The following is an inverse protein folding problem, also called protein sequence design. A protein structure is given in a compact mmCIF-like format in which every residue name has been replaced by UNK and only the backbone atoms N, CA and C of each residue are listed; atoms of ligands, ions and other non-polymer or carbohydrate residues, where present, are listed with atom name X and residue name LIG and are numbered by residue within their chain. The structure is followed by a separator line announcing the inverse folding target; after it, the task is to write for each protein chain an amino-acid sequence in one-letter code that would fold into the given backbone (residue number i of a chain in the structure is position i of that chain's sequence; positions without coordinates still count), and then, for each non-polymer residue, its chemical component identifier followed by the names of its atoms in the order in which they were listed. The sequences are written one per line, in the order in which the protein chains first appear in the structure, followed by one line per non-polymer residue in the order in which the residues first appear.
data_IF_286641639756
#
_entry.id   IF_286641639756
#
_cell.length_a   1.000
_cell.length_b   1.000
_cell.length_c   1.000
_cell.angle_alpha   90.00
_cell.angle_beta   90.00
_cell.angle_gamma   90.00
#
_symmetry.space_group_name_H-M   'P 1'
#
loop_
_entity.id
_entity.type
_entity.pdbx_description
1 polymer ?
#
# COMPACT_ATOMS: atom_id res chain seq x y z
N UNK A 1 -22.84 9.69 18.20
CA UNK A 1 -21.74 10.18 18.75
C UNK A 1 -21.89 9.38 20.42
N UNK A 2 -20.42 9.07 20.30
CA UNK A 2 -20.21 8.39 21.56
C UNK A 2 -19.66 9.28 22.25
N UNK A 3 -20.45 9.77 23.61
CA UNK A 3 -20.58 10.83 24.47
C UNK A 3 -20.52 10.19 25.75
N UNK A 4 -19.43 9.86 25.89
CA UNK A 4 -19.16 9.48 27.61
C UNK A 4 -18.97 8.18 28.30
N UNK A 5 -19.67 7.20 27.30
CA UNK A 5 -19.53 5.87 28.21
C UNK A 5 -18.52 4.92 28.26
N UNK A 6 -17.00 5.17 27.20
CA UNK A 6 -15.76 4.62 27.23
C UNK A 6 -15.28 5.35 26.81
N UNK A 7 -14.37 5.84 27.68
CA UNK A 7 -13.36 6.55 27.67
C UNK A 7 -11.52 5.86 26.21
N UNK A 8 -11.97 4.31 26.51
CA UNK A 8 -11.14 3.39 26.29
C UNK A 8 -11.54 2.29 25.61
N UNK A 9 -11.99 1.67 24.19
CA UNK A 9 -12.52 0.36 23.97
C UNK A 9 -11.04 -0.19 23.86
N UNK A 10 -10.80 -1.41 24.34
CA UNK A 10 -9.32 -1.57 24.63
C UNK A 10 -8.46 -1.76 23.82
N UNK A 11 -7.62 -1.37 23.46
CA UNK A 11 -6.43 -0.99 22.58
C UNK A 11 -6.61 0.08 21.45
N UNK A 12 -8.19 0.72 21.28
CA UNK A 12 -8.15 2.18 20.39
C UNK A 12 -8.94 2.92 21.16
N UNK A 13 -8.01 4.60 20.79
CA UNK A 13 -7.56 5.71 21.48
C UNK A 13 -9.16 6.08 20.72
N UNK A 14 -10.18 5.81 21.68
CA UNK A 14 -11.69 6.30 20.92
C UNK A 14 -11.96 7.60 21.29
N UNK A 15 -11.63 7.89 22.65
CA UNK A 15 -11.07 9.40 23.04
C UNK A 15 -10.55 10.27 22.35
N UNK A 16 -9.20 10.04 21.79
CA UNK A 16 -8.46 10.99 20.64
C UNK A 16 -9.33 11.33 19.11
N UNK A 17 -10.43 10.07 19.07
CA UNK A 17 -11.05 9.96 17.32
C UNK A 17 -11.98 10.84 17.76
N UNK A 18 -12.39 11.00 18.86
CA UNK A 18 -13.95 12.18 19.43
C UNK A 18 -13.31 13.33 19.43
N UNK A 19 -12.77 13.65 20.15
CA UNK A 19 -12.06 14.71 20.62
C UNK A 19 -11.30 15.71 19.57
N UNK A 20 -10.68 14.89 18.36
CA UNK A 20 -10.23 15.37 16.82
C UNK A 20 -11.30 15.24 16.29
N UNK A 21 -12.42 14.70 15.93
CA UNK A 21 -13.46 14.82 15.43
C UNK A 21 -12.90 13.96 13.87
N UNK A 22 -12.08 13.06 14.25
CA UNK A 22 -11.56 11.81 13.65
C UNK A 22 -12.43 10.95 12.87
N UNK A 23 -12.97 10.77 11.18
CA UNK A 23 -13.51 10.35 10.88
C UNK A 23 -12.85 8.84 9.99
N UNK A 24 -13.79 7.75 10.44
CA UNK A 24 -13.03 6.35 10.23
C UNK A 24 -13.77 5.76 8.67
N UNK A 25 -13.06 5.72 7.92
CA UNK A 25 -13.86 4.83 7.13
C UNK A 25 -13.01 3.70 6.38
N UNK A 26 -13.64 2.64 6.74
CA UNK A 26 -13.21 1.23 5.91
C UNK A 26 -13.20 1.20 4.90
N UNK A 27 -11.59 0.31 3.79
CA UNK A 27 -11.70 0.75 2.46
C UNK A 27 -11.23 -1.00 2.30
N UNK A 28 -11.88 -1.72 1.13
CA UNK A 28 -11.54 -3.13 0.55
C UNK A 28 -11.59 -3.06 -1.09
N UNK A 29 -10.28 -3.47 -0.90
CA UNK A 29 -10.03 -3.41 -3.34
C UNK A 29 -9.92 -2.38 -3.50
N UNK A 30 -10.61 -2.04 -4.45
CA UNK A 30 -10.26 -1.48 -5.57
C UNK A 30 -11.02 -0.87 -6.46
N UNK A 31 -12.45 -0.34 -6.84
CA UNK A 31 -12.99 0.10 -7.21
C UNK A 31 -12.63 0.14 -9.08
N UNK A 32 -13.72 -0.07 -10.24
CA UNK A 32 -13.21 0.36 -11.23
C UNK A 32 -12.46 1.57 -11.49
N UNK A 33 -13.45 2.41 -11.62
CA UNK A 33 -13.22 4.42 -11.38
C UNK A 33 -11.82 4.36 -10.67
N UNK A 34 -11.76 3.65 -9.48
CA UNK A 34 -10.30 3.98 -8.88
C UNK A 34 -8.93 3.61 -9.97
N UNK A 35 -9.04 2.05 -10.62
CA UNK A 35 -7.90 2.02 -11.28
C UNK A 35 -7.82 2.87 -12.47
N UNK A 36 -9.13 3.75 -13.59
CA UNK A 36 -9.09 4.29 -14.10
C UNK A 36 -8.84 5.63 -13.53
N UNK A 37 -8.66 5.74 -12.53
CA UNK A 37 -8.04 7.22 -12.07
C UNK A 37 -6.43 7.66 -11.95
N UNK A 38 -6.27 5.64 -11.71
CA UNK A 38 -4.79 5.25 -11.59
C UNK A 38 -3.84 5.31 -12.69
N UNK A 39 -4.62 4.74 -13.92
CA UNK A 39 -3.99 5.20 -15.00
C UNK A 39 -3.66 6.59 -15.41
N UNK A 40 -4.52 7.53 -15.36
CA UNK A 40 -4.64 8.39 -15.96
C UNK A 40 -3.55 9.49 -15.06
N UNK A 41 -3.64 9.15 -13.96
CA UNK A 41 -2.25 9.75 -13.03
C UNK A 41 -0.93 8.84 -13.75
N UNK A 42 -0.82 7.57 -13.90
CA UNK A 42 0.31 7.30 -14.42
C UNK A 42 1.06 7.95 -16.07
N UNK A 43 0.02 7.97 -16.65
CA UNK A 43 -0.01 8.71 -17.70
C UNK A 43 0.39 9.84 -17.25
N UNK A 44 0.02 10.84 -16.59
CA UNK A 44 0.03 12.55 -16.73
C UNK A 44 2.20 12.60 -16.26
N UNK A 45 2.84 11.50 -16.02
CA UNK A 45 4.27 11.84 -15.79
C UNK A 45 4.50 12.57 -14.43
N UNK A 46 3.56 13.06 -13.87
CA UNK A 46 3.41 14.23 -12.78
C UNK A 46 4.50 13.82 -11.65
N UNK A 47 4.19 12.98 -11.46
CA UNK A 47 5.07 11.71 -10.07
C UNK A 47 5.93 10.70 -10.69
N UNK A 48 7.11 10.88 -10.33
CA UNK A 48 8.20 9.99 -11.13
C UNK A 48 7.69 8.78 -10.36
N UNK A 49 6.54 7.89 -10.81
CA UNK A 49 5.84 6.68 -9.91
C UNK A 49 6.84 5.46 -10.57
N UNK A 50 8.04 5.38 -11.75
CA UNK A 50 8.48 4.54 -12.06
C UNK A 50 9.45 4.32 -10.88
N UNK A 51 9.82 5.31 -10.00
CA UNK A 51 10.78 5.08 -8.62
C UNK A 51 10.09 4.04 -7.62
N UNK A 52 8.88 3.75 -7.92
CA UNK A 52 8.25 2.80 -6.55
C UNK A 52 8.81 1.13 -6.69
N UNK A 53 9.19 1.16 -7.91
CA UNK A 53 10.38 -0.74 -8.13
C UNK A 53 11.21 -0.12 -7.80
N UNK A 54 11.48 -0.67 -7.05
CA UNK A 54 12.49 -0.57 -6.28
C UNK A 54 14.03 -1.94 -7.12
N UNK A 55 13.22 -2.99 -7.11
CA UNK A 55 14.24 -4.23 -7.73
C UNK A 55 13.71 -4.68 -8.90
N UNK A 56 14.06 -5.27 -9.72
CA UNK A 56 13.77 -6.07 -11.26
C UNK A 56 14.19 -7.32 -11.34
N UNK A 57 13.93 -8.21 -11.62
CA UNK A 57 14.17 -9.56 -12.00
C UNK A 57 13.09 -9.70 -13.23
N UNK A 58 14.49 -11.49 -13.99
CA UNK A 58 13.75 -11.51 -14.94
C UNK A 58 12.82 -13.07 -14.22
N UNK A 59 12.41 -13.91 -15.49
CA UNK A 59 11.53 -14.71 -14.45
C UNK A 59 12.17 -16.19 -14.45
N UNK A 60 13.49 -16.48 -14.70
CA UNK A 60 13.97 -17.60 -14.05
C UNK A 60 14.56 -17.16 -12.55
N UNK A 61 14.39 -15.69 -11.76
CA UNK A 61 14.58 -15.79 -10.89
C UNK A 61 13.08 -15.10 -9.75
N UNK A 62 12.13 -15.61 -10.21
CA UNK A 62 10.52 -15.86 -9.74
C UNK A 62 10.75 -15.73 -8.10
N UNK A 63 11.52 -17.33 -7.93
CA UNK A 63 11.57 -17.91 -6.41
C UNK A 63 12.42 -16.81 -5.64
N UNK A 64 13.51 -16.22 -5.97
CA UNK A 64 14.28 -15.60 -5.58
C UNK A 64 13.38 -13.88 -5.48
N UNK A 65 12.73 -13.72 -6.33
CA UNK A 65 11.58 -12.27 -6.37
C UNK A 65 10.48 -12.45 -5.11
N UNK A 66 10.49 -13.50 -4.75
CA UNK A 66 9.09 -13.47 -3.66
C UNK A 66 9.41 -13.94 -2.55
N UNK A 67 10.71 -14.14 -2.28
CA UNK A 67 11.18 -14.27 -1.24
C UNK A 67 12.05 -13.14 -0.44
N UNK A 68 12.59 -12.17 -1.76
CA UNK A 68 12.83 -11.50 -1.30
C UNK A 68 11.76 -9.90 -1.26
N UNK A 69 10.53 -9.71 -1.88
CA UNK A 69 9.49 -8.68 -0.90
C UNK A 69 9.35 -9.91 -0.06
N UNK A 70 9.29 -11.14 0.80
CA UNK A 70 9.03 -11.53 2.04
C UNK A 70 10.03 -10.83 2.92
N UNK A 71 11.43 -10.83 2.38
CA UNK A 71 12.25 -10.62 3.47
C UNK A 71 13.84 -11.49 3.42
N UNK A 72 13.79 -12.42 2.83
CA UNK A 72 14.25 -13.30 3.18
C UNK A 72 14.99 -14.13 1.72
N UNK A 73 15.04 -13.48 0.60
CA UNK A 73 16.12 -12.62 -0.41
C UNK A 73 16.97 -11.47 0.00
N UNK A 74 17.37 -11.13 -1.12
CA UNK A 74 18.50 -9.85 -1.59
C UNK A 74 17.26 -8.55 -0.43
N UNK A 75 18.17 -7.75 0.11
CA UNK A 75 18.41 -7.04 1.47
C UNK A 75 16.91 -5.65 0.37
N UNK A 76 16.63 -5.01 0.86
CA UNK A 76 15.40 -3.51 0.35
C UNK A 76 14.63 -3.49 -0.10
N UNK A 77 14.21 -5.09 -0.74
CA UNK A 77 12.76 -5.21 -1.73
C UNK A 77 11.88 -4.88 -1.09
N UNK A 78 11.33 -3.50 -1.64
CA UNK A 78 9.80 -3.35 -1.23
C UNK A 78 8.91 -3.19 -2.40
N UNK A 79 9.29 -2.93 -3.68
CA UNK A 79 8.27 -3.30 -4.93
C UNK A 79 9.25 -4.35 -5.69
N UNK A 80 8.87 -5.53 -6.26
CA UNK A 80 9.49 -6.20 -7.07
C UNK A 80 8.75 -5.96 -8.71
N UNK A 81 9.72 -6.01 -9.67
CA UNK A 81 8.78 -6.08 -10.84
C UNK A 81 9.37 -7.40 -11.44
N UNK A 82 9.16 -7.70 -12.32
CA UNK A 82 9.03 -9.54 -13.24
C UNK A 82 8.78 -8.88 -14.37
N UNK A 83 10.45 -8.86 -15.35
CA UNK A 83 10.50 -8.55 -16.55
C UNK A 83 10.45 -9.90 -17.65
N UNK A 84 9.89 -9.87 -18.53
CA UNK A 84 9.44 -11.33 -19.21
C UNK A 84 10.69 -11.35 -20.18
N UNK A 85 11.26 -9.86 -20.20
CA UNK A 85 12.63 -9.85 -21.39
C UNK A 85 13.80 -9.58 -20.60
N UNK A 86 14.05 -9.81 -19.10
CA UNK A 86 15.37 -10.12 -18.62
C UNK A 86 15.65 -11.62 -18.23
#
# INVERSE_FOLDING_TARGET
MVQGEMKEFPNFPLEKVTVKFITIKSARGHSFKACELALAQLASRRFPLEKVTTHRFGLKDVDLAIRSVGGEGIPDVIHASLMPWQ
#
